data_IF_924798790321
#
_entry.id   IF_924798790321
#
_cell.length_a   1.000
_cell.length_b   1.000
_cell.length_c   1.000
_cell.angle_alpha   90.00
_cell.angle_beta   90.00
_cell.angle_gamma   90.00
#
_symmetry.space_group_name_H-M   'P 1'
#
loop_
_entity.id
_entity.type
_entity.pdbx_description
1 polymer ?
#
# COMPACT_ATOMS: atom_id res chain seq x y z
N UNK A 1 1.77 1.85 -21.44
CA UNK A 1 1.20 1.68 -20.16
C UNK A 1 2.43 0.09 -20.03
N UNK A 2 3.29 0.90 -18.57
CA UNK A 2 3.88 -0.30 -17.97
C UNK A 2 3.44 -1.48 -16.82
N UNK A 3 3.92 -1.95 -16.58
CA UNK A 3 2.53 -2.87 -15.58
C UNK A 3 3.97 -3.35 -14.60
N UNK A 4 3.63 -3.11 -13.79
CA UNK A 4 4.70 -3.69 -12.42
C UNK A 4 3.79 -4.33 -11.56
N UNK A 5 4.66 -5.52 -11.12
CA UNK A 5 4.14 -6.21 -10.19
C UNK A 5 4.80 -6.43 -8.94
N UNK A 6 3.43 -5.89 -8.40
CA UNK A 6 3.90 -5.74 -6.30
C UNK A 6 3.65 -6.76 -5.60
N UNK A 7 4.78 -6.92 -4.88
CA UNK A 7 4.86 -7.77 -3.66
C UNK A 7 5.37 -7.66 -2.60
N UNK A 8 4.54 -7.82 -1.61
CA UNK A 8 4.66 -7.64 0.06
C UNK A 8 5.03 -8.96 0.77
N UNK A 9 6.56 -8.84 0.85
CA UNK A 9 7.36 -9.77 1.64
C UNK A 9 8.13 -9.22 3.06
N UNK A 10 8.58 -10.23 3.89
CA UNK A 10 8.81 -10.66 4.98
C UNK A 10 10.11 -10.60 4.86
N UNK A 11 10.90 -10.28 5.93
CA UNK A 11 12.57 -10.08 5.85
C UNK A 11 12.88 -11.29 5.63
N UNK A 12 11.74 -12.19 5.94
CA UNK A 12 12.21 -13.98 5.88
C UNK A 12 11.88 -14.29 4.27
N UNK A 13 11.45 -13.47 3.42
CA UNK A 13 11.68 -13.81 2.03
C UNK A 13 9.90 -14.57 1.82
N UNK A 14 9.00 -14.72 3.08
CA UNK A 14 8.00 -15.26 2.77
C UNK A 14 6.58 -14.27 1.69
N UNK A 15 5.94 -14.17 0.69
CA UNK A 15 5.03 -13.34 -0.25
C UNK A 15 3.83 -13.15 0.56
N UNK A 16 3.23 -12.86 1.27
CA UNK A 16 2.04 -12.37 1.63
C UNK A 16 0.81 -12.08 0.90
N UNK A 17 1.24 -10.83 0.02
CA UNK A 17 0.46 -10.22 -0.82
C UNK A 17 1.49 -9.94 -2.54
N UNK A 18 0.51 -10.11 -3.35
CA UNK A 18 0.79 -9.87 -4.73
C UNK A 18 -0.47 -9.44 -5.36
N UNK A 19 0.24 -7.84 -6.19
CA UNK A 19 -1.11 -7.34 -7.02
C UNK A 19 0.02 -6.87 -7.63
N UNK A 20 -0.58 -6.50 -9.26
CA UNK A 20 -0.20 -5.47 -10.61
C UNK A 20 -0.99 -4.34 -10.56
N UNK A 21 0.08 -3.74 -10.58
CA UNK A 21 0.08 -2.05 -10.63
C UNK A 21 0.17 -1.59 -12.22
N UNK A 22 -1.11 -1.16 -12.98
CA UNK A 22 -0.38 0.06 -13.66
C UNK A 22 -0.42 1.22 -14.04
N UNK A 23 0.91 1.70 -14.61
CA UNK A 23 1.54 3.11 -14.72
C UNK A 23 1.27 3.62 -16.34
N UNK A 24 1.05 5.08 -16.17
CA UNK A 24 0.93 5.59 -17.63
C UNK A 24 2.09 5.86 -18.47
N UNK A 25 3.39 5.97 -17.40
CA UNK A 25 4.85 5.91 -17.77
C UNK A 25 5.28 4.44 -17.58
N UNK A 26 6.46 4.66 -17.77
CA UNK A 26 7.44 3.22 -17.16
C UNK A 26 8.23 3.88 -16.40
N UNK A 27 8.56 5.24 -16.52
CA UNK A 27 9.77 5.77 -15.31
C UNK A 27 8.51 6.35 -14.75
N UNK A 28 8.60 5.93 -13.15
CA UNK A 28 8.05 6.43 -11.50
C UNK A 28 9.41 6.78 -10.59
N UNK A 29 8.50 7.20 -10.00
CA UNK A 29 9.30 7.89 -8.46
C UNK A 29 8.60 6.81 -7.43
N UNK A 30 9.40 6.61 -6.43
CA UNK A 30 9.43 5.83 -5.37
C UNK A 30 7.99 6.40 -5.01
N UNK A 31 7.86 7.28 -4.51
CA UNK A 31 6.37 7.87 -3.73
C UNK A 31 5.37 7.96 -4.83
N UNK A 32 5.36 7.97 -6.23
CA UNK A 32 4.66 7.34 -6.97
C UNK A 32 3.92 6.02 -6.72
N UNK A 33 4.87 4.92 -6.62
CA UNK A 33 4.65 3.74 -6.34
C UNK A 33 3.98 3.74 -4.92
N UNK A 34 4.50 4.15 -3.79
CA UNK A 34 4.08 3.78 -2.54
C UNK A 34 2.21 4.83 -2.57
N UNK A 35 2.41 5.79 -3.10
CA UNK A 35 1.10 6.32 -3.44
C UNK A 35 0.08 5.30 -4.16
N UNK A 36 0.28 4.66 -5.15
CA UNK A 36 -0.53 3.36 -5.78
C UNK A 36 -0.86 2.59 -5.54
N UNK A 37 0.12 1.96 -4.60
CA UNK A 37 -0.08 0.94 -3.67
C UNK A 37 -0.99 1.23 -2.57
N UNK A 38 -0.60 1.93 -2.11
CA UNK A 38 -1.73 2.53 -0.42
C UNK A 38 -2.81 2.56 -1.47
N UNK A 39 -3.66 3.60 -2.73
CA UNK A 39 -4.42 3.51 -3.29
C UNK A 39 -5.07 2.35 -3.64
N UNK A 40 -4.34 1.11 -4.31
CA UNK A 40 -4.87 -0.02 -4.29
C UNK A 40 -5.22 -0.84 -3.36
N UNK A 41 -4.37 -0.38 -2.17
CA UNK A 41 -4.88 -1.27 -0.57
C UNK A 41 -5.98 -1.04 -0.84
N UNK A 42 -6.22 0.38 -0.08
CA UNK A 42 -7.66 1.37 0.29
C UNK A 42 -8.91 0.86 -0.65
N UNK A 43 -8.60 0.45 -1.80
CA UNK A 43 -9.47 0.08 -3.24
C UNK A 43 -10.20 -1.45 -2.83
N UNK A 44 -9.09 -2.15 -2.34
CA UNK A 44 -9.11 -3.31 -2.31
C UNK A 44 -10.18 -3.48 -0.96
N UNK A 45 -9.47 -2.66 0.23
CA UNK A 45 -10.51 -2.80 1.71
C UNK A 45 -11.48 -2.79 1.90
N UNK A 46 -11.70 -1.09 0.84
CA UNK A 46 -12.95 -0.44 0.64
C UNK A 46 -14.14 -1.71 -0.32
N UNK A 47 -13.86 -2.67 -0.94
CA UNK A 47 -14.35 -3.49 -1.49
C UNK A 47 -14.91 -4.85 -0.72
N UNK A 48 -13.89 -5.37 -0.15
CA UNK A 48 -13.97 -6.35 1.18
C UNK A 48 -15.46 -5.61 2.34
N UNK A 49 -15.66 -3.81 2.24
CA UNK A 49 -16.37 -3.21 3.36
C UNK A 49 -17.76 -3.57 2.10
N UNK A 50 -17.87 -3.79 1.33
CA UNK A 50 -19.36 -3.75 0.63
C UNK A 50 -20.21 -4.84 1.42
N UNK A 51 -20.06 -3.90 2.76
CA UNK A 51 -21.83 -3.98 3.20
C UNK A 51 -21.98 -2.77 3.53
N UNK A 52 -22.64 -1.96 2.25
CA UNK A 52 -23.44 -0.52 3.00
C UNK A 52 -24.65 -0.46 4.02
N UNK A 53 -24.38 -0.37 5.16
CA UNK A 53 -25.97 -0.65 5.86
C UNK A 53 -26.57 0.43 4.88
N UNK A 54 -27.49 0.16 4.20
CA UNK A 54 -28.65 0.60 3.50
C UNK A 54 -29.53 1.88 5.08
N UNK A 55 -30.00 2.70 3.96
CA UNK A 55 -30.37 3.99 5.06
C UNK A 55 -31.66 3.36 6.05
N UNK A 56 -31.83 2.84 5.97
CA UNK A 56 -33.12 1.44 6.70
C UNK A 56 -32.47 1.06 8.34
N UNK A 57 -31.21 0.96 8.45
CA UNK A 57 -30.25 0.55 9.29
C UNK A 57 -29.86 1.65 10.70
N UNK A 58 -30.08 2.61 9.44
CA UNK A 58 -29.42 4.60 10.25
C UNK A 58 -30.96 4.60 11.49
N UNK A 59 -31.75 4.00 11.38
CA UNK A 59 -33.22 4.18 12.62
C UNK A 59 -32.85 3.57 14.06
N UNK A 60 -31.86 2.49 14.00
CA UNK A 60 -31.57 1.78 15.31
C UNK A 60 -30.19 1.95 15.76
N UNK A 61 -29.28 3.13 15.07
CA UNK A 61 -28.27 2.78 15.71
C UNK A 61 -28.40 4.10 16.66
N UNK A 62 -29.06 4.98 16.79
CA UNK A 62 -29.18 6.05 17.23
C UNK A 62 -29.20 5.98 19.10
N UNK A 63 -28.71 5.13 19.76
CA UNK A 63 -28.48 4.88 21.18
C UNK A 63 -27.53 4.29 21.63
N UNK A 64 -26.40 3.82 20.63
CA UNK A 64 -25.12 3.09 21.39
C UNK A 64 -24.00 3.33 21.17
N UNK A 65 -23.64 3.74 19.58
CA UNK A 65 -22.52 3.79 19.07
C UNK A 65 -21.85 4.70 18.46
N UNK A 66 -21.89 6.47 18.75
CA UNK A 66 -20.69 7.23 18.44
C UNK A 66 -19.41 6.75 18.74
N UNK A 67 -18.96 6.17 18.03
CA UNK A 67 -17.43 6.16 17.47
C UNK A 67 -17.38 5.88 16.11
N UNK A 68 -17.68 7.08 15.23
CA UNK A 68 -17.41 7.18 13.84
C UNK A 68 -16.07 7.14 13.79
N UNK A 69 -15.68 6.41 13.00
CA UNK A 69 -14.41 6.08 12.61
C UNK A 69 -14.41 6.94 11.31
N UNK A 70 -13.40 8.02 10.89
CA UNK A 70 -13.69 8.94 9.87
C UNK A 70 -13.38 7.60 8.34
N UNK A 71 -13.96 8.40 7.04
CA UNK A 71 -13.50 7.31 6.01
C UNK A 71 -12.18 7.64 5.97
N UNK A 72 -11.96 6.66 5.74
CA UNK A 72 -10.27 5.94 5.14
C UNK A 72 -9.39 7.10 4.09
N UNK A 73 -9.18 8.06 4.92
CA UNK A 73 -8.24 8.88 4.06
C UNK A 73 -6.86 8.44 3.79
N UNK A 74 -7.02 7.94 2.53
CA UNK A 74 -6.12 7.28 1.71
C UNK A 74 -4.63 8.32 1.04
N UNK A 75 -5.30 9.36 1.23
CA UNK A 75 -4.09 10.98 1.29
C UNK A 75 -3.35 10.53 2.48
N UNK A 76 -3.97 10.89 3.57
CA UNK A 76 -3.36 10.46 5.02
C UNK A 76 -2.57 9.24 5.23
N UNK A 77 -2.56 7.87 4.61
CA UNK A 77 -2.12 6.57 4.73
C UNK A 77 -1.09 6.67 3.87
N UNK A 78 -0.75 7.50 3.00
CA UNK A 78 0.21 7.91 1.69
C UNK A 78 1.40 8.59 2.36
N UNK A 79 0.96 9.89 3.56
CA UNK A 79 1.71 10.30 4.16
C UNK A 79 2.68 9.73 4.99
N UNK A 80 1.81 9.26 6.04
CA UNK A 80 2.16 7.79 6.89
C UNK A 80 3.23 6.62 6.13
N UNK A 81 2.64 6.11 4.81
CA UNK A 81 3.78 5.03 4.59
C UNK A 81 5.25 5.64 3.47
N UNK A 82 5.16 6.94 3.34
CA UNK A 82 5.98 7.58 2.72
C UNK A 82 7.26 8.14 4.36
N UNK A 83 6.52 8.54 4.87
CA UNK A 83 7.38 8.44 6.45
C UNK A 83 7.95 7.48 7.26
N UNK A 84 6.68 6.69 6.78
CA UNK A 84 7.38 5.10 7.30
C UNK A 84 8.53 4.70 6.50
N UNK A 85 8.94 5.12 5.16
CA UNK A 85 9.96 4.42 4.19
C UNK A 85 10.85 4.98 4.33
N UNK A 86 10.64 6.60 4.96
CA UNK A 86 12.23 7.41 4.83
C UNK A 86 12.99 7.09 6.57
N UNK A 87 11.87 6.28 7.46
CA UNK A 87 12.01 5.87 8.59
C UNK A 87 13.07 4.83 8.56
N UNK A 88 13.10 3.87 7.58
CA UNK A 88 13.54 2.14 7.25
C UNK A 88 12.15 1.61 8.12
N UNK A 89 10.86 1.95 8.14
CA UNK A 89 9.99 0.81 8.46
C UNK A 89 9.80 -0.24 7.39
N UNK A 90 10.39 -0.15 6.44
CA UNK A 90 10.38 -0.76 5.20
C UNK A 90 10.98 -0.40 3.95
N UNK A 91 11.56 -1.78 3.51
CA UNK A 91 12.38 -1.72 2.12
C UNK A 91 11.79 -1.54 0.70
N UNK A 92 11.68 -1.01 -0.03
CA UNK A 92 11.53 -1.17 -1.64
C UNK A 92 12.16 -2.07 -2.57
N UNK A 93 12.40 -3.23 -3.06
CA UNK A 93 13.00 -3.67 -4.38
C UNK A 93 12.52 -3.71 -5.81
N UNK A 94 13.19 -2.73 -6.33
CA UNK A 94 12.78 -2.96 -7.92
C UNK A 94 13.55 -3.96 -9.20
N UNK A 95 13.68 -4.95 -9.24
CA UNK A 95 14.13 -5.91 -9.68
C UNK A 95 15.80 -5.75 -9.30
N UNK A 96 15.40 -6.01 -7.85
CA UNK A 96 17.13 -6.66 -7.03
C UNK A 96 17.86 -5.17 -6.85
N UNK A 97 17.03 -3.87 -7.12
CA UNK A 97 17.48 -2.52 -7.14
C UNK A 97 16.60 -1.75 -5.62
N UNK A 98 17.56 -1.39 -4.88
CA UNK A 98 16.92 -0.70 -3.27
C UNK A 98 16.95 0.70 -3.52
N UNK A 99 15.50 0.57 -3.59
CA UNK A 99 15.37 2.54 -3.68
C UNK A 99 15.46 3.24 -2.27
N UNK A 100 16.65 3.86 -2.47
CA UNK A 100 16.88 4.83 -1.23
C UNK A 100 16.39 6.00 -0.56
N UNK A 101 15.23 6.50 -1.62
CA UNK A 101 15.06 7.80 -1.82
C UNK A 101 13.54 8.13 -1.86
N UNK A 102 12.42 8.41 -1.61
CA UNK A 102 11.44 9.05 -2.23
C UNK A 102 11.18 9.22 -3.89
N UNK A 103 12.61 9.93 -4.30
CA UNK A 103 12.40 10.81 -5.57
C UNK A 103 13.18 10.10 -6.11
N UNK A 104 13.85 8.72 -6.01
CA UNK A 104 14.74 8.13 -7.01
C UNK A 104 13.50 7.24 -7.93
N UNK A 105 14.33 7.25 -9.17
CA UNK A 105 13.60 7.11 -10.64
C UNK A 105 13.49 5.87 -10.80
N UNK A 106 12.60 5.22 -10.92
CA UNK A 106 12.10 3.63 -11.20
C UNK A 106 12.08 3.32 -12.63
N UNK A 107 12.54 2.85 -12.98
CA UNK A 107 12.10 2.19 -14.64
C UNK A 107 11.80 0.80 -14.74
N UNK A 108 10.13 0.80 -15.03
CA UNK A 108 9.69 -0.21 -14.89
C UNK A 108 9.54 -1.12 -16.43
N UNK A 109 10.31 -2.20 -16.23
CA UNK A 109 10.13 -3.11 -17.38
C UNK A 109 8.99 -4.36 -17.13
N UNK A 110 8.89 -4.88 -18.42
CA UNK A 110 7.73 -5.69 -19.16
C UNK A 110 7.46 -6.69 -17.96
N UNK A 111 8.77 -7.60 -17.42
CA UNK A 111 8.33 -8.41 -16.20
C UNK A 111 9.31 -7.61 -14.85
N UNK A 112 8.69 -6.49 -14.28
CA UNK A 112 9.89 -6.07 -13.26
C UNK A 112 8.49 -6.17 -12.05
N UNK A 113 9.53 -6.20 -10.95
CA UNK A 113 8.87 -6.82 -9.66
C UNK A 113 9.00 -5.93 -9.04
N UNK A 114 8.31 -5.32 -8.28
CA UNK A 114 8.97 -4.39 -7.10
C UNK A 114 8.41 -4.73 -5.63
N UNK A 115 9.42 -5.83 -4.55
CA UNK A 115 9.23 -6.11 -3.87
C UNK A 115 9.40 -5.11 -2.50
N UNK A 116 8.23 -5.12 -1.46
CA UNK A 116 7.81 -4.64 -0.31
C UNK A 116 8.37 -4.73 0.91
N UNK A 117 9.20 -4.80 1.26
CA UNK A 117 9.69 -5.45 2.67
C UNK A 117 9.38 -4.99 3.61
N UNK A 118 8.83 -5.67 4.41
CA UNK A 118 8.50 -5.26 5.85
C UNK A 118 9.37 -5.30 6.96
N UNK A 119 9.91 -4.34 7.56
CA UNK A 119 10.98 -4.16 8.34
C UNK A 119 10.75 -4.59 10.08
N UNK A 120 9.61 -5.45 10.12
CA UNK A 120 9.24 -5.76 11.09
C UNK A 120 9.94 -5.35 12.35
N UNK A 121 10.25 -5.10 13.40
CA UNK A 121 11.67 -6.18 14.42
C UNK A 121 11.07 -6.84 14.60
N UNK A 122 12.22 -8.36 14.23
CA UNK A 122 12.02 -9.36 15.03
C UNK A 122 11.70 -9.68 16.47
N UNK A 123 10.78 -9.54 16.98
CA UNK A 123 10.54 -9.94 18.10
C UNK A 123 11.25 -11.34 18.48
N UNK A 124 12.71 -10.70 19.18
CA UNK A 124 13.67 -12.10 19.49
C UNK A 124 12.87 -13.49 20.13
N UNK A 125 13.01 -14.37 19.78
CA UNK A 125 12.87 -15.93 20.83
C UNK A 125 13.75 -16.71 20.82
#
# INVERSE_FOLDING_TARGET
MATLTVRDETVSGEVFEAFTLHFPNATITVRQLIRERVHQEVLLHTRQRLVVPTALEASLNSARQATEQPPVDWRKQVDIACQAFERNGFVILLDEHQAEHLEDILTIRHDSVASFIKLTPLVGG
#
